data_IF_289584021426
#
_entry.id   IF_289584021426
#
_cell.length_a   1.000
_cell.length_b   1.000
_cell.length_c   1.000
_cell.angle_alpha   90.00
_cell.angle_beta   90.00
_cell.angle_gamma   90.00
#
_symmetry.space_group_name_H-M   'P 1'
#
loop_
_entity.id
_entity.type
_entity.pdbx_description
1 polymer ?
#
# COMPACT_ATOMS: atom_id res chain seq x y z
N UNK A 1 36.85 -84.17 9.21
CA UNK A 1 36.40 -83.24 7.80
C UNK A 1 36.05 -81.97 8.46
N UNK A 2 36.46 -80.69 8.17
CA UNK A 2 36.22 -79.48 9.48
C UNK A 2 35.20 -78.83 8.43
N UNK A 3 34.15 -78.73 8.69
CA UNK A 3 32.90 -77.55 8.08
C UNK A 3 32.57 -76.21 8.74
N UNK A 4 33.55 -74.99 8.69
CA UNK A 4 33.45 -73.48 9.06
C UNK A 4 31.94 -72.97 8.42
N UNK A 5 31.18 -72.92 9.01
CA UNK A 5 29.85 -72.06 8.61
C UNK A 5 30.22 -70.65 9.47
N UNK A 6 30.07 -69.88 8.49
CA UNK A 6 30.64 -68.52 8.98
C UNK A 6 29.06 -67.87 8.63
N UNK A 7 28.87 -67.36 10.05
CA UNK A 7 27.37 -66.53 9.41
C UNK A 7 28.03 -65.19 9.38
N UNK A 8 27.30 -64.84 8.46
CA UNK A 8 27.55 -63.23 7.73
C UNK A 8 26.08 -62.67 8.28
N UNK A 9 26.39 -61.34 8.75
CA UNK A 9 25.50 -60.36 9.97
C UNK A 9 25.28 -59.98 8.74
N UNK A 10 24.17 -59.47 8.13
CA UNK A 10 23.85 -58.45 7.02
C UNK A 10 23.37 -57.10 8.40
N UNK A 11 23.69 -56.45 8.42
CA UNK A 11 23.25 -55.01 9.28
C UNK A 11 22.64 -54.22 7.72
N UNK A 12 21.42 -54.02 8.19
CA UNK A 12 20.30 -53.18 7.28
C UNK A 12 20.15 -52.08 7.67
N UNK A 13 20.91 -50.97 7.13
CA UNK A 13 21.10 -49.83 7.19
C UNK A 13 19.80 -48.90 6.40
N UNK A 14 18.80 -48.89 6.91
CA UNK A 14 17.59 -48.36 6.44
C UNK A 14 17.81 -46.87 6.66
N UNK A 15 18.37 -46.04 4.97
CA UNK A 15 19.06 -44.94 4.98
C UNK A 15 17.38 -44.14 4.51
N UNK A 16 16.85 -43.39 5.65
CA UNK A 16 15.60 -42.31 5.77
C UNK A 16 16.22 -41.28 5.21
N UNK A 17 15.64 -41.17 3.79
CA UNK A 17 15.49 -40.35 3.07
C UNK A 17 14.50 -39.30 3.23
N UNK A 18 14.95 -38.36 4.39
CA UNK A 18 13.87 -37.15 4.79
C UNK A 18 13.51 -36.21 3.06
N UNK A 19 12.84 -36.36 2.45
CA UNK A 19 12.24 -35.61 1.66
C UNK A 19 12.46 -33.73 2.22
N UNK A 20 13.57 -32.95 2.26
CA UNK A 20 13.77 -31.78 2.59
C UNK A 20 12.58 -31.16 1.26
N UNK A 21 11.50 -30.70 1.59
CA UNK A 21 11.08 -29.85 0.32
C UNK A 21 11.36 -28.44 0.85
N UNK A 22 11.79 -27.81 -0.29
CA UNK A 22 11.89 -26.19 -0.43
C UNK A 22 10.94 -25.60 0.35
N UNK A 23 10.52 -24.56 1.20
CA UNK A 23 9.77 -23.82 1.65
C UNK A 23 10.03 -23.02 0.90
N UNK A 24 8.86 -22.47 0.15
CA UNK A 24 8.85 -21.00 -1.06
C UNK A 24 8.45 -19.98 0.16
N UNK A 25 10.00 -19.80 0.78
CA UNK A 25 9.50 -18.48 1.66
C UNK A 25 9.10 -17.37 0.36
N UNK A 26 7.70 -17.24 0.53
CA UNK A 26 7.08 -15.90 -0.06
C UNK A 26 7.74 -14.48 0.28
N UNK A 27 8.38 -14.16 -0.24
CA UNK A 27 9.21 -12.58 0.00
C UNK A 27 8.29 -11.58 0.16
N UNK A 28 7.86 -11.49 1.13
CA UNK A 28 6.89 -10.32 1.67
C UNK A 28 7.64 -9.04 1.00
N UNK A 29 7.01 -8.81 -0.07
CA UNK A 29 7.02 -7.38 -0.51
C UNK A 29 7.17 -6.33 0.43
N UNK A 30 8.46 -5.36 0.33
CA UNK A 30 8.12 -4.30 1.67
C UNK A 30 7.61 -3.67 0.85
N UNK A 31 7.05 -2.66 1.91
CA UNK A 31 5.88 -1.57 1.57
C UNK A 31 6.47 -0.68 0.69
N UNK A 32 5.86 -0.04 -0.44
CA UNK A 32 6.59 0.95 -1.09
C UNK A 32 6.38 2.42 -0.56
N UNK A 33 5.54 2.35 0.94
CA UNK A 33 6.04 4.02 1.71
C UNK A 33 7.12 3.54 2.52
N UNK A 34 7.59 2.78 2.57
CA UNK A 34 9.11 2.51 3.34
C UNK A 34 10.21 2.19 2.97
N UNK A 35 10.16 2.16 1.17
CA UNK A 35 11.21 1.64 0.08
C UNK A 35 11.29 2.56 -0.61
N UNK A 36 10.69 4.02 -0.87
CA UNK A 36 10.92 4.93 -1.75
C UNK A 36 11.41 5.90 -0.95
N UNK A 37 11.93 6.69 -2.10
CA UNK A 37 13.22 7.72 -1.52
C UNK A 37 12.49 9.01 -0.31
N UNK A 38 11.26 9.20 -1.11
CA UNK A 38 10.40 9.97 -0.84
C UNK A 38 8.55 9.54 -0.39
N UNK A 39 7.88 10.51 0.24
CA UNK A 39 6.79 9.90 0.05
C UNK A 39 6.29 11.68 0.51
N UNK A 40 5.21 12.32 -0.13
CA UNK A 40 4.97 13.56 -0.40
C UNK A 40 3.28 13.66 -0.35
N UNK A 41 2.48 13.53 0.18
CA UNK A 41 1.09 14.63 0.47
C UNK A 41 1.00 15.46 -0.41
N UNK A 42 -0.54 15.48 -0.93
CA UNK A 42 -1.24 16.31 -1.94
C UNK A 42 -2.39 17.03 -1.03
N UNK A 43 -2.63 18.00 -1.34
CA UNK A 43 -4.14 18.27 -1.57
C UNK A 43 -4.74 18.15 -3.36
N UNK A 44 -5.76 17.51 -3.56
CA UNK A 44 -6.34 17.85 -4.73
C UNK A 44 -7.69 18.71 -4.93
N UNK A 45 -6.96 20.14 -5.38
CA UNK A 45 -8.16 20.81 -5.18
C UNK A 45 -9.00 21.17 -6.18
N UNK A 46 -10.52 21.57 -5.85
CA UNK A 46 -11.56 21.29 -6.71
C UNK A 46 -11.95 22.10 -7.27
N UNK A 47 -10.59 23.54 -8.16
CA UNK A 47 -11.28 24.76 -8.61
C UNK A 47 -12.39 25.50 -8.21
N UNK A 48 -13.40 25.54 -8.73
CA UNK A 48 -14.72 26.54 -8.53
C UNK A 48 -15.59 25.32 -8.38
N UNK A 49 -15.64 24.23 -8.57
CA UNK A 49 -16.88 23.37 -8.34
C UNK A 49 -16.71 22.18 -7.13
N UNK A 50 -15.86 22.71 -6.66
CA UNK A 50 -15.14 21.23 -4.94
C UNK A 50 -14.72 20.75 -5.72
N UNK A 51 -14.36 19.77 -6.91
CA UNK A 51 -14.29 18.15 -7.15
C UNK A 51 -13.03 19.10 -8.13
N UNK A 52 -11.68 17.62 -7.97
CA UNK A 52 -10.82 17.90 -8.88
C UNK A 52 -10.61 17.39 -10.09
N UNK A 53 -10.13 18.20 -10.81
CA UNK A 53 -9.86 17.22 -12.34
C UNK A 53 -9.51 16.32 -12.63
N UNK A 54 -8.55 15.26 -11.53
CA UNK A 54 -8.52 14.16 -11.79
C UNK A 54 -8.88 13.17 -11.00
N UNK A 55 -9.20 11.77 -11.50
CA UNK A 55 -9.81 10.81 -10.61
C UNK A 55 -8.59 10.35 -9.16
N UNK A 56 -7.45 10.36 -10.11
CA UNK A 56 -6.02 10.22 -9.25
C UNK A 56 -5.03 11.41 -8.76
N UNK A 57 -3.82 11.36 -8.06
CA UNK A 57 -2.77 12.35 -8.23
C UNK A 57 -1.65 12.37 -9.58
N UNK A 58 -1.52 10.62 -9.36
CA UNK A 58 -0.75 10.72 -10.56
C UNK A 58 -1.62 10.23 -12.06
N UNK A 59 -1.18 11.12 -13.00
CA UNK A 59 -2.15 11.04 -14.41
C UNK A 59 -1.14 9.83 -15.05
N UNK A 60 -2.51 9.37 -15.88
CA UNK A 60 -1.46 8.29 -16.64
C UNK A 60 -0.43 9.50 -17.39
N UNK A 61 0.88 8.55 -17.73
CA UNK A 61 1.91 9.36 -17.97
C UNK A 61 2.78 9.69 -16.71
N UNK A 62 2.31 9.69 -15.52
CA UNK A 62 3.20 10.12 -14.47
C UNK A 62 3.27 10.98 -14.09
N UNK A 63 2.40 12.23 -14.57
CA UNK A 63 2.53 13.71 -14.13
C UNK A 63 1.30 13.85 -13.38
N UNK A 64 1.55 14.71 -11.74
CA UNK A 64 1.05 14.87 -11.12
C UNK A 64 -0.44 15.75 -11.63
N UNK A 65 -1.58 15.10 -11.01
CA UNK A 65 -2.68 16.24 -11.47
C UNK A 65 -2.46 17.70 -11.28
N UNK A 66 -3.42 18.42 -12.20
CA UNK A 66 -2.87 20.30 -12.34
C UNK A 66 -3.53 20.77 -11.11
N UNK A 67 -4.25 20.11 -10.49
CA UNK A 67 -4.56 20.88 -9.33
C UNK A 67 -4.05 20.18 -8.29
N UNK A 68 -3.63 19.48 -7.91
CA UNK A 68 -2.28 19.12 -6.82
C UNK A 68 -1.63 20.45 -6.18
N UNK A 69 -1.85 20.55 -4.97
CA UNK A 69 -1.31 21.92 -4.25
C UNK A 69 -0.13 21.42 -3.94
N UNK A 70 1.08 22.64 -4.72
CA UNK A 70 2.18 22.54 -4.76
C UNK A 70 2.85 23.41 -3.74
N UNK A 71 4.21 23.66 -3.43
CA UNK A 71 4.86 21.63 -3.24
C UNK A 71 4.03 20.96 -2.37
N UNK A 72 4.13 19.69 -2.56
CA UNK A 72 3.77 18.77 -1.94
C UNK A 72 4.20 18.47 0.20
N UNK A 73 3.78 17.73 0.62
CA UNK A 73 4.34 17.69 1.99
C UNK A 73 5.19 16.92 2.18
N UNK A 74 6.00 16.62 2.63
CA UNK A 74 7.04 15.71 2.64
C UNK A 74 6.49 14.99 3.97
N UNK A 75 6.50 13.22 4.15
CA UNK A 75 6.38 12.65 5.46
C UNK A 75 7.80 12.41 5.74
N UNK A 76 7.66 12.43 7.56
CA UNK A 76 8.38 11.96 8.00
C UNK A 76 8.50 10.22 7.98
N UNK A 77 9.64 9.97 8.74
CA UNK A 77 9.68 8.44 9.11
C UNK A 77 8.65 7.67 9.21
N UNK A 78 7.96 8.44 10.53
CA UNK A 78 7.16 7.95 11.75
C UNK A 78 6.01 8.27 10.75
N UNK A 79 5.60 9.29 10.10
CA UNK A 79 4.20 9.20 9.21
C UNK A 79 4.19 8.55 7.92
N UNK A 80 5.10 7.67 7.28
CA UNK A 80 5.60 6.51 6.67
C UNK A 80 4.98 5.62 6.97
N UNK A 81 5.22 5.29 8.64
CA UNK A 81 5.40 4.05 9.14
C UNK A 81 3.44 3.65 9.57
N UNK A 82 2.89 4.85 9.89
CA UNK A 82 1.47 5.00 10.22
C UNK A 82 0.93 4.64 8.55
N UNK A 83 1.20 5.55 7.31
CA UNK A 83 0.93 5.23 6.16
C UNK A 83 0.62 3.61 5.84
N UNK A 84 2.00 2.77 6.11
CA UNK A 84 2.50 1.95 5.35
C UNK A 84 1.36 1.00 6.26
N UNK A 85 1.10 0.94 7.66
CA UNK A 85 0.42 0.18 8.43
C UNK A 85 -1.17 0.04 7.28
N UNK A 86 -1.98 1.69 7.52
CA UNK A 86 -3.24 1.71 7.05
C UNK A 86 -3.28 1.19 5.47
N UNK A 87 -2.31 1.34 5.03
CA UNK A 87 -2.01 0.57 3.17
C UNK A 87 -2.42 -0.65 3.20
N UNK A 88 -2.44 -1.24 4.28
CA UNK A 88 -2.11 -2.82 4.79
C UNK A 88 -3.61 -3.01 5.61
N UNK A 89 -4.65 -2.92 6.11
CA UNK A 89 -5.70 -3.07 6.95
C UNK A 89 -6.47 -3.47 5.53
N UNK A 90 -6.76 -4.50 6.07
CA UNK A 90 -8.08 -5.07 5.41
C UNK A 90 -9.14 -4.32 5.08
N UNK A 91 -9.96 -3.77 3.95
CA UNK A 91 -11.00 -3.29 4.07
C UNK A 91 -12.55 -4.06 3.00
N UNK A 92 -13.49 -3.57 3.94
CA UNK A 92 -14.10 -4.27 2.85
C UNK A 92 -14.13 -3.83 1.31
N UNK A 93 -14.65 -4.83 -0.17
CA UNK A 93 -14.88 -4.14 -1.09
C UNK A 93 -16.18 -3.29 -1.59
N UNK A 94 -16.10 -2.49 -1.34
CA UNK A 94 -17.40 -1.98 -1.72
C UNK A 94 -17.78 -0.80 -3.16
N UNK A 95 -18.19 -2.38 -3.72
CA UNK A 95 -18.88 -1.84 -5.32
C UNK A 95 -19.58 -0.79 -5.39
N UNK A 96 -20.76 -0.80 -4.60
CA UNK A 96 -21.83 0.54 -4.30
C UNK A 96 -21.05 2.10 -4.16
N UNK A 97 -19.96 2.00 -3.63
CA UNK A 97 -19.77 3.37 -3.38
C UNK A 97 -18.47 3.77 -4.16
N UNK A 98 -18.24 3.06 -5.44
CA UNK A 98 -17.48 3.71 -6.49
C UNK A 98 -17.69 5.25 -7.27
N UNK A 99 -19.30 5.39 -7.10
CA UNK A 99 -19.75 6.52 -7.69
C UNK A 99 -19.43 7.93 -6.72
N UNK A 100 -19.44 7.46 -5.93
CA UNK A 100 -18.94 8.86 -4.58
C UNK A 100 -17.82 9.35 -4.81
N UNK A 101 -16.57 8.33 -5.15
CA UNK A 101 -15.35 8.54 -4.87
C UNK A 101 -14.72 10.04 -5.53
N UNK A 102 -14.99 10.97 -4.74
CA UNK A 102 -14.20 12.67 -4.83
C UNK A 102 -12.56 12.58 -4.52
N UNK A 103 -11.68 12.29 -4.87
CA UNK A 103 -10.74 12.50 -4.50
C UNK A 103 -9.96 13.40 -3.95
N UNK A 104 -9.73 13.70 -2.91
CA UNK A 104 -9.28 15.26 -2.23
C UNK A 104 -7.71 15.79 -1.58
N UNK A 105 -7.28 14.18 -1.14
CA UNK A 105 -5.99 13.81 -0.28
C UNK A 105 -5.66 12.47 -1.12
N UNK A 106 -4.26 12.72 -1.13
CA UNK A 106 -3.47 11.81 -1.93
C UNK A 106 -2.06 11.52 -1.56
N UNK A 107 -1.37 10.41 -1.14
CA UNK A 107 0.49 10.02 -1.00
C UNK A 107 0.93 9.29 -2.24
N UNK A 108 1.95 9.82 -2.23
CA UNK A 108 2.71 9.60 -3.36
C UNK A 108 4.00 9.19 -3.09
N UNK A 109 4.18 7.87 -3.44
CA UNK A 109 5.84 7.59 -3.25
C UNK A 109 6.52 7.75 -4.40
N UNK A 110 8.00 8.09 -4.21
CA UNK A 110 8.32 8.62 -5.49
C UNK A 110 9.97 7.91 -4.84
N UNK A 111 10.47 7.34 -6.34
CA UNK A 111 11.75 6.41 -6.43
C UNK A 111 12.93 7.77 -5.95
N UNK A 112 14.27 7.34 -6.11
CA UNK A 112 15.14 7.97 -6.38
C UNK A 112 15.39 8.90 -7.66
N UNK A 113 15.02 8.64 -8.83
CA UNK A 113 14.94 9.71 -9.69
C UNK A 113 14.02 10.38 -10.00
N UNK A 114 13.04 10.91 -8.57
CA UNK A 114 11.67 11.44 -8.60
C UNK A 114 10.71 10.82 -9.52
N UNK A 115 10.34 9.81 -9.87
CA UNK A 115 9.34 8.87 -10.55
C UNK A 115 8.84 8.92 -9.21
N UNK A 116 7.36 8.43 -9.54
CA UNK A 116 6.72 8.07 -9.05
C UNK A 116 6.21 6.40 -9.13
N UNK A 117 6.26 5.31 -7.82
CA UNK A 117 5.60 4.53 -7.79
C UNK A 117 4.88 3.57 -7.30
N UNK A 118 3.88 4.22 -6.38
CA UNK A 118 2.86 4.34 -5.63
C UNK A 118 2.07 4.93 -5.17
N UNK A 119 1.00 5.34 -5.29
CA UNK A 119 -0.10 5.84 -4.91
C UNK A 119 -1.35 5.51 -4.04
N UNK A 120 -1.89 6.39 -2.62
CA UNK A 120 -3.08 5.91 -2.36
C UNK A 120 -3.60 7.20 -1.94
N UNK A 121 -4.79 7.23 -3.05
CA UNK A 121 -5.29 8.33 -2.85
C UNK A 121 -7.15 7.90 -1.97
N UNK A 122 -7.15 9.62 -1.20
CA UNK A 122 -8.12 9.16 -0.07
C UNK A 122 -9.53 10.01 -0.30
N UNK A 123 -10.54 9.65 -0.31
CA UNK A 123 -12.01 10.17 -0.48
C UNK A 123 -12.65 10.16 1.02
N UNK A 124 -12.23 11.14 1.69
CA UNK A 124 -12.59 11.14 3.10
C UNK A 124 -14.64 11.61 3.48
N UNK A 125 -14.76 12.28 2.12
CA UNK A 125 -16.45 12.09 1.94
C UNK A 125 -17.42 10.32 1.97
N UNK A 126 -16.33 9.98 1.28
CA UNK A 126 -17.15 8.70 1.46
C UNK A 126 -16.55 7.46 1.96
N UNK A 127 -15.50 7.55 2.69
CA UNK A 127 -15.06 6.32 3.62
C UNK A 127 -13.89 5.50 2.98
N UNK A 128 -13.26 6.13 1.66
CA UNK A 128 -12.77 5.00 1.20
C UNK A 128 -11.09 5.79 0.33
N UNK A 129 -10.43 4.87 0.05
CA UNK A 129 -9.60 4.75 -0.54
C UNK A 129 -9.04 3.87 -1.50
N UNK A 130 -8.46 4.70 -2.86
CA UNK A 130 -7.34 3.83 -3.86
C UNK A 130 -5.94 3.76 -3.35
N UNK A 131 -5.98 2.60 -3.42
CA UNK A 131 -4.26 1.71 -2.99
C UNK A 131 -3.74 1.13 -4.08
N UNK A 132 -2.79 1.85 -4.92
CA UNK A 132 -2.08 0.35 -5.60
C UNK A 132 -0.71 1.49 -6.12
N UNK A 133 0.04 0.25 -6.89
CA UNK A 133 1.17 0.66 -7.89
C UNK A 133 0.11 1.48 -8.28
N UNK A 134 1.22 2.66 -9.63
CA UNK A 134 0.57 3.64 -10.77
C UNK A 134 0.34 2.27 -11.14
N UNK A 135 -1.29 3.29 -12.05
CA UNK A 135 -1.82 2.39 -13.14
C UNK A 135 -2.83 1.20 -12.92
N UNK A 136 -2.79 1.11 -11.33
CA UNK A 136 -3.53 -0.48 -10.82
C UNK A 136 -4.43 1.01 -9.83
N UNK A 137 -5.78 0.47 -9.78
CA UNK A 137 -7.04 0.55 -8.89
C UNK A 137 -7.44 -0.23 -8.04
N UNK A 138 -7.54 -0.18 -6.90
CA UNK A 138 -7.72 -1.31 -5.77
C UNK A 138 -8.65 -0.05 -5.13
N UNK A 139 -9.67 0.18 -5.04
CA UNK A 139 -10.84 0.89 -4.46
C UNK A 139 -11.17 0.15 -3.06
N UNK A 140 -10.88 0.56 -2.02
CA UNK A 140 -11.41 -0.13 -0.44
C UNK A 140 -12.13 0.65 0.39
N UNK A 141 -13.02 0.47 0.88
CA UNK A 141 -13.95 1.10 2.15
C UNK A 141 -13.04 0.64 3.47
N UNK A 142 -12.51 1.92 4.14
CA UNK A 142 -11.93 2.32 5.13
C UNK A 142 -12.38 1.53 6.95
N UNK A 143 -12.17 1.05 7.52
CA UNK A 143 -12.87 1.14 8.49
C UNK A 143 -12.84 2.41 9.27
N UNK A 144 -13.63 2.42 10.19
CA UNK A 144 -14.09 4.20 11.21
C UNK A 144 -12.49 4.37 11.48
N UNK A 145 -11.34 3.31 12.62
CA UNK A 145 -10.61 3.37 13.22
C UNK A 145 -9.70 4.04 11.71
N UNK A 146 -8.72 3.24 11.23
CA UNK A 146 -8.35 3.75 10.01
C UNK A 146 -8.32 4.82 9.03
N UNK A 147 -9.85 5.42 9.23
CA UNK A 147 -10.25 6.79 8.43
C UNK A 147 -9.44 7.84 9.55
N UNK A 148 -10.09 7.49 10.87
CA UNK A 148 -9.66 8.70 11.67
C UNK A 148 -8.52 9.12 11.73
N UNK A 149 -7.65 7.59 11.92
CA UNK A 149 -5.67 7.32 11.67
C UNK A 149 -5.76 8.42 10.69
N UNK A 150 -6.06 8.29 9.63
CA UNK A 150 -5.76 8.55 7.74
C UNK A 150 -6.37 10.31 8.34
N UNK A 151 -7.36 11.11 8.93
CA UNK A 151 -7.40 11.94 9.26
C UNK A 151 -6.37 12.78 10.52
N UNK A 152 -6.27 12.07 11.33
CA UNK A 152 -4.84 12.32 12.05
C UNK A 152 -3.44 12.62 11.38
N UNK A 153 -3.42 12.14 10.87
CA UNK A 153 -1.98 11.64 9.56
C UNK A 153 -2.76 13.21 8.66
N UNK A 154 -3.11 13.10 7.81
CA UNK A 154 -3.85 14.54 7.08
C UNK A 154 -3.55 15.83 8.10
N UNK A 155 -3.90 15.77 9.17
CA UNK A 155 -3.78 17.24 10.19
C UNK A 155 -2.87 17.12 10.91
N UNK A 156 -1.89 16.11 10.79
CA UNK A 156 -0.30 16.12 11.53
C UNK A 156 0.18 16.51 10.23
N UNK A 157 0.48 16.18 9.08
CA UNK A 157 0.97 16.86 7.49
C UNK A 157 0.83 18.33 7.53
N UNK A 158 -0.26 18.94 8.39
CA UNK A 158 -0.61 20.22 7.61
C UNK A 158 -1.39 20.13 6.68
N UNK A 159 -2.18 19.08 5.83
CA UNK A 159 -3.14 19.74 4.90
C UNK A 159 -4.42 19.81 5.51
N UNK A 160 -4.85 20.86 4.76
CA UNK A 160 -6.59 21.69 4.97
C UNK A 160 -7.54 20.40 4.22
N UNK A 161 -8.51 20.78 4.66
CA UNK A 161 -9.56 19.73 4.42
C UNK A 161 -9.74 18.33 4.83
N UNK A 162 -9.16 18.19 5.79
CA UNK A 162 -9.14 16.63 6.77
C UNK A 162 -10.38 16.05 7.06
N UNK A 163 -11.34 17.31 7.56
CA UNK A 163 -12.31 17.09 8.00
C UNK A 163 -13.93 17.71 7.22
N UNK A 164 -13.25 17.33 6.32
CA UNK A 164 -14.91 17.91 4.76
C UNK A 164 -15.70 16.40 4.94
N UNK A 165 -16.52 16.55 4.84
CA UNK A 165 -17.39 16.05 4.69
C UNK A 165 -18.47 16.08 3.27
N UNK A 166 -18.78 17.12 2.72
CA UNK A 166 -19.46 17.53 1.48
C UNK A 166 -18.65 18.53 0.70
N UNK A 167 -19.20 18.17 -0.16
CA UNK A 167 -18.02 18.90 -1.72
C UNK A 167 -17.77 19.82 -1.48
#
# INVERSE_FOLDING_TARGET
MHGHHVIIRVVSIALALTLIAPVVSAKTRKSPWLTAHEVLAYELNGGSTGRPECSRAIEMGGTLCKTAALPGKALTQTQRERLAALSRTPGALNNELTKCFIPHHTFVAYDAKGRPVAEMTVCFMCDMVDIGPLGGTRLRGVSPSSLNELRGLCREIGLAGCDRRTP
#
